data_IF_627280931695
#
_entry.id   IF_627280931695
#
_cell.length_a   1.000
_cell.length_b   1.000
_cell.length_c   1.000
_cell.angle_alpha   90.00
_cell.angle_beta   90.00
_cell.angle_gamma   90.00
#
_symmetry.space_group_name_H-M   'P 1'
#
loop_
_entity.id
_entity.type
_entity.pdbx_description
1 polymer ?
#
# COMPACT_ATOMS: atom_id res chain seq x y z
N UNK A 1 -12.75 9.78 0.07
CA UNK A 1 -11.29 8.89 -0.74
C UNK A 1 -9.87 9.72 -0.46
N UNK A 2 -8.90 9.20 0.10
CA UNK A 2 -7.58 9.64 0.32
C UNK A 2 -6.67 9.49 -0.75
N UNK A 3 -6.06 9.99 -1.56
CA UNK A 3 -4.56 9.19 -2.35
C UNK A 3 -3.50 9.89 -1.64
N UNK A 4 -2.38 9.63 -1.32
CA UNK A 4 -1.13 9.93 -0.97
C UNK A 4 -0.19 9.18 -2.19
N UNK A 5 0.90 10.22 -2.92
CA UNK A 5 1.78 9.29 -3.43
C UNK A 5 3.15 9.88 -2.77
N UNK A 6 3.61 8.77 -2.30
CA UNK A 6 4.75 9.31 -1.10
C UNK A 6 6.32 7.85 -1.42
N UNK A 7 6.97 8.33 -1.20
CA UNK A 7 8.06 7.77 -1.15
C UNK A 7 8.15 6.61 0.31
N UNK A 8 8.14 5.77 0.14
CA UNK A 8 7.80 4.96 1.77
C UNK A 8 8.43 3.71 1.79
N UNK A 9 8.86 2.44 3.18
CA UNK A 9 8.29 1.71 3.40
C UNK A 9 7.10 0.83 3.65
N UNK A 10 6.81 0.05 4.16
CA UNK A 10 5.40 -0.45 4.60
C UNK A 10 5.95 -1.86 4.94
N UNK A 11 5.40 -2.00 6.13
CA UNK A 11 5.29 -2.99 7.08
C UNK A 11 3.87 -3.69 7.55
N UNK A 12 3.57 -4.70 7.24
CA UNK A 12 2.48 -5.30 7.51
C UNK A 12 2.51 -6.39 8.64
N UNK A 13 1.73 -6.21 9.82
CA UNK A 13 2.22 -7.55 11.01
C UNK A 13 0.47 -7.77 10.96
N UNK A 14 0.20 -8.81 10.97
CA UNK A 14 -1.21 -9.33 11.02
C UNK A 14 -1.11 -10.92 10.74
N UNK A 15 -1.54 -11.29 10.36
CA UNK A 15 -1.92 -12.98 9.19
C UNK A 15 -0.65 -13.62 9.69
N UNK A 16 0.17 -12.85 8.45
CA UNK A 16 2.09 -13.24 7.91
C UNK A 16 2.14 -11.98 8.60
N UNK A 17 3.72 -11.73 8.38
CA UNK A 17 4.96 -10.99 8.43
C UNK A 17 5.12 -10.44 6.58
N UNK A 18 5.05 -9.07 6.72
CA UNK A 18 5.66 -9.19 5.29
C UNK A 18 5.85 -7.22 5.03
N UNK A 19 6.91 -7.26 4.80
CA UNK A 19 7.67 -5.84 4.51
C UNK A 19 8.05 -5.42 3.10
N UNK A 20 7.56 -4.15 2.72
CA UNK A 20 7.93 -3.74 1.41
C UNK A 20 9.05 -2.92 1.71
N UNK A 21 10.43 -2.62 0.66
CA UNK A 21 11.03 -1.94 0.77
C UNK A 21 11.56 -0.77 0.56
N UNK A 22 11.90 0.73 0.58
CA UNK A 22 11.35 1.72 0.07
C UNK A 22 11.27 2.40 -1.22
N UNK A 23 9.99 2.34 -2.03
CA UNK A 23 9.59 2.80 -2.64
C UNK A 23 8.30 4.11 -3.54
N UNK A 24 8.61 4.44 -4.27
CA UNK A 24 7.00 5.20 -5.01
C UNK A 24 6.08 4.37 -4.89
N UNK A 25 4.87 4.68 -3.82
CA UNK A 25 4.03 4.20 -4.12
C UNK A 25 2.95 5.18 -3.96
N UNK A 26 1.42 4.57 -3.94
CA UNK A 26 0.53 5.12 -3.97
C UNK A 26 -0.37 4.59 -2.92
N UNK A 27 -0.85 5.37 -2.21
CA UNK A 27 -1.44 4.66 -0.75
C UNK A 27 -2.93 5.35 -1.30
N UNK A 28 -4.41 4.09 -1.11
CA UNK A 28 -5.64 4.56 -0.95
C UNK A 28 -6.18 4.63 0.45
N UNK A 29 -6.77 5.48 0.67
CA UNK A 29 -7.04 5.29 2.18
C UNK A 29 -9.08 4.57 1.80
N UNK A 30 -9.39 4.32 1.45
CA UNK A 30 -11.12 3.83 1.18
C UNK A 30 -12.04 4.65 2.05
N UNK A 31 -13.34 4.57 1.88
CA UNK A 31 -14.47 5.35 2.76
C UNK A 31 -14.78 4.51 3.53
N UNK A 32 -14.80 3.19 3.50
CA UNK A 32 -14.76 1.69 3.89
C UNK A 32 -13.74 1.45 4.64
N UNK A 33 -13.14 2.33 5.01
CA UNK A 33 -12.00 1.87 5.92
C UNK A 33 -10.34 0.72 5.05
N UNK A 34 -10.80 0.18 3.95
CA UNK A 34 -9.86 0.38 2.94
C UNK A 34 -8.77 0.82 3.30
N UNK A 35 -7.40 0.38 3.04
CA UNK A 35 -6.03 0.45 3.03
C UNK A 35 -5.65 -0.13 1.90
N UNK A 36 -5.38 0.67 0.94
CA UNK A 36 -4.49 -0.45 -0.98
C UNK A 36 -3.52 0.65 -0.59
N UNK A 37 -2.11 -0.40 -0.60
CA UNK A 37 -0.44 0.29 -1.16
C UNK A 37 -0.61 -0.59 -2.66
N UNK A 38 -0.48 0.42 -3.74
CA UNK A 38 0.03 0.07 -5.07
C UNK A 38 1.70 0.23 -5.31
N UNK A 39 2.23 -0.38 -6.16
CA UNK A 39 3.58 0.09 -7.10
C UNK A 39 3.64 0.84 -7.97
N UNK A 40 4.03 1.61 -8.31
CA UNK A 40 4.09 2.76 -9.30
C UNK A 40 4.58 2.44 -10.72
N UNK A 41 4.04 1.16 -10.81
CA UNK A 41 4.16 0.37 -11.90
C UNK A 41 3.89 -0.92 -12.08
N UNK A 42 3.43 -1.90 -12.81
CA UNK A 42 3.70 -3.37 -13.53
C UNK A 42 2.39 -4.02 -12.79
N UNK A 43 2.02 -3.75 -11.59
CA UNK A 43 1.18 -4.06 -10.64
C UNK A 43 -0.34 -3.44 -10.63
N UNK A 44 -1.62 -4.40 -11.38
CA UNK A 44 -2.77 -3.93 -11.49
C UNK A 44 -3.61 -4.14 -10.11
N UNK A 45 -3.29 -5.04 -9.25
CA UNK A 45 -3.49 -5.57 -7.68
C UNK A 45 -2.29 -4.53 -6.91
N UNK A 46 -3.00 -4.27 -5.69
CA UNK A 46 -2.21 -4.14 -4.58
C UNK A 46 -1.33 -4.56 -4.08
N UNK A 47 -0.26 -4.57 -3.92
CA UNK A 47 0.96 -5.06 -3.57
C UNK A 47 0.44 -5.85 -1.54
N UNK A 48 0.05 -4.82 -0.84
CA UNK A 48 -0.84 -4.61 0.52
C UNK A 48 -2.25 -4.34 0.54
N UNK A 49 -3.00 -4.92 1.23
CA UNK A 49 -4.04 -4.36 1.68
C UNK A 49 -4.83 -4.59 2.99
N UNK A 50 -5.50 -3.70 3.49
CA UNK A 50 -6.35 -4.16 4.39
C UNK A 50 -7.87 -3.54 4.24
#
# INVERSE_FOLDING_TARGET
>A
MRLLVARCSVVYEGRLDASLPEATRLVMVKADGCVAIHADGGAYKPLNWM
#
